data_IF_685327627192
#
_entry.id   IF_685327627192
#
_cell.length_a   1.000
_cell.length_b   1.000
_cell.length_c   1.000
_cell.angle_alpha   90.00
_cell.angle_beta   90.00
_cell.angle_gamma   90.00
#
_symmetry.space_group_name_H-M   'P 1'
#
loop_
_entity.id
_entity.type
_entity.pdbx_description
1 polymer ?
#
# COMPACT_ATOMS: atom_id res chain seq x y z
N UNK A 1 -24.78 17.49 85.49
CA UNK A 1 -25.67 18.73 84.97
C UNK A 1 -24.96 19.70 84.99
N UNK A 2 -25.23 20.92 84.60
CA UNK A 2 -24.94 21.72 84.07
C UNK A 2 -23.96 22.05 82.52
N UNK A 3 -24.73 21.82 81.24
CA UNK A 3 -25.58 23.18 80.45
C UNK A 3 -24.51 24.43 80.33
N UNK A 4 -24.38 23.77 78.76
CA UNK A 4 -23.95 25.20 78.20
C UNK A 4 -23.80 26.45 77.87
N UNK A 5 -22.53 27.09 77.19
CA UNK A 5 -22.83 27.62 76.13
C UNK A 5 -21.38 28.56 75.87
N UNK A 6 -21.20 28.68 74.22
CA UNK A 6 -19.78 29.22 74.07
C UNK A 6 -19.99 28.85 71.98
N UNK A 7 -20.61 28.66 71.39
CA UNK A 7 -21.11 29.80 70.36
C UNK A 7 -19.95 30.54 69.65
N UNK A 8 -19.36 30.18 68.21
CA UNK A 8 -19.26 30.90 66.92
C UNK A 8 -18.20 31.53 67.31
N UNK A 9 -17.53 30.52 65.79
CA UNK A 9 -16.50 31.60 65.27
C UNK A 9 -16.05 30.97 63.77
N UNK A 10 -16.14 30.46 62.76
CA UNK A 10 -15.59 30.14 61.35
C UNK A 10 -16.28 28.52 60.93
N UNK A 11 -17.16 29.02 59.74
CA UNK A 11 -17.31 28.00 58.71
C UNK A 11 -16.86 29.12 57.65
N UNK A 12 -15.74 29.08 57.19
CA UNK A 12 -15.00 29.66 55.74
C UNK A 12 -13.76 29.34 54.76
N UNK A 13 -13.93 27.50 55.61
CA UNK A 13 -12.77 26.92 54.75
C UNK A 13 -13.41 25.71 54.14
N UNK A 14 -14.30 25.91 53.60
CA UNK A 14 -15.31 24.86 52.80
C UNK A 14 -15.64 25.08 50.64
N UNK A 15 -14.44 25.84 50.70
CA UNK A 15 -14.60 26.17 49.26
C UNK A 15 -13.11 26.28 48.09
N UNK A 16 -12.46 25.68 48.59
CA UNK A 16 -11.11 25.77 47.38
C UNK A 16 -10.65 23.91 47.49
N UNK A 17 -11.50 23.20 47.82
CA UNK A 17 -11.36 21.76 46.90
C UNK A 17 -12.20 21.19 45.92
N UNK A 18 -11.92 21.92 44.85
CA UNK A 18 -12.99 21.74 43.60
C UNK A 18 -12.31 22.21 42.21
N UNK A 19 -11.09 22.20 42.05
CA UNK A 19 -10.71 22.38 40.90
C UNK A 19 -9.21 21.32 40.55
N UNK A 20 -9.61 20.20 40.50
CA UNK A 20 -8.94 18.89 39.10
C UNK A 20 -9.51 17.76 38.90
N UNK A 21 -10.64 17.86 38.03
CA UNK A 21 -11.37 17.09 37.38
C UNK A 21 -11.16 17.13 36.16
N UNK A 22 -10.42 16.30 35.68
CA UNK A 22 -9.45 16.43 34.09
C UNK A 22 -11.14 15.55 33.47
N UNK A 23 -11.78 16.95 32.86
CA UNK A 23 -13.03 16.27 32.33
C UNK A 23 -12.26 15.56 31.04
N UNK A 24 -13.21 14.50 30.49
CA UNK A 24 -13.31 13.45 29.67
C UNK A 24 -13.52 14.21 28.43
N UNK A 25 -12.13 14.00 27.94
CA UNK A 25 -12.06 15.16 26.45
C UNK A 25 -13.30 14.49 25.55
N UNK A 26 -14.32 15.51 25.18
CA UNK A 26 -15.27 15.15 24.13
C UNK A 26 -14.75 14.75 22.88
N UNK A 27 -14.90 13.93 22.15
CA UNK A 27 -14.64 13.00 20.56
C UNK A 27 -14.72 14.28 19.85
N UNK A 28 -13.71 15.35 19.19
CA UNK A 28 -14.54 16.10 18.25
C UNK A 28 -15.18 15.61 17.14
N UNK A 29 -15.55 16.13 16.34
CA UNK A 29 -16.38 15.06 14.87
C UNK A 29 -14.61 14.80 13.88
N UNK A 30 -13.82 15.42 14.59
CA UNK A 30 -12.43 14.99 13.89
C UNK A 30 -11.55 13.60 13.92
N UNK A 31 -12.26 13.41 15.66
CA UNK A 31 -11.84 11.87 16.32
C UNK A 31 -12.26 11.05 16.10
N UNK A 32 -13.13 10.91 15.04
CA UNK A 32 -14.50 9.63 14.65
C UNK A 32 -13.68 9.55 13.11
N UNK A 33 -12.76 10.22 12.68
CA UNK A 33 -11.99 9.68 11.81
C UNK A 33 -11.03 8.73 11.99
N UNK A 34 -11.01 6.92 11.37
CA UNK A 34 -10.18 6.34 11.62
C UNK A 34 -8.82 6.63 11.63
N UNK A 35 -8.01 7.11 12.17
CA UNK A 35 -6.62 7.65 12.19
C UNK A 35 -5.88 6.67 11.33
N UNK A 36 -5.17 6.67 9.98
CA UNK A 36 -4.25 6.14 9.42
C UNK A 36 -3.22 6.40 10.32
N UNK A 37 -2.72 5.33 9.58
CA UNK A 37 -1.27 4.93 10.98
C UNK A 37 -0.41 5.78 10.89
N UNK A 38 0.60 6.54 11.65
CA UNK A 38 1.31 7.33 11.44
C UNK A 38 2.33 7.08 10.30
N UNK A 39 3.13 7.55 9.17
CA UNK A 39 3.77 7.19 8.65
C UNK A 39 5.12 6.74 8.93
N UNK A 40 5.39 5.82 9.17
CA UNK A 40 6.82 5.83 9.42
C UNK A 40 8.50 5.72 8.54
N UNK A 41 9.34 6.54 8.72
CA UNK A 41 10.68 5.82 8.15
C UNK A 41 10.87 4.58 7.83
N UNK A 42 11.22 4.30 6.51
CA UNK A 42 11.39 2.84 5.83
C UNK A 42 12.53 2.02 7.17
N UNK A 43 13.70 2.40 7.90
CA UNK A 43 14.21 1.89 8.83
C UNK A 43 13.59 1.28 10.29
N UNK A 44 12.53 2.28 10.58
CA UNK A 44 12.16 2.00 11.64
C UNK A 44 10.57 1.21 11.46
N UNK A 45 10.30 1.00 10.24
CA UNK A 45 9.11 -0.02 9.78
C UNK A 45 9.87 -1.54 9.60
N UNK A 46 11.10 -1.40 9.03
CA UNK A 46 12.25 -2.65 9.09
C UNK A 46 12.01 -2.98 10.62
N UNK A 47 12.78 -2.00 11.51
CA UNK A 47 13.06 -2.70 12.93
C UNK A 47 11.72 -2.85 13.60
N UNK A 48 10.50 -2.52 13.69
CA UNK A 48 8.97 -2.38 13.83
C UNK A 48 8.64 -4.42 12.91
N UNK A 49 9.15 -4.56 12.28
CA UNK A 49 8.93 -6.05 11.78
C UNK A 49 10.18 -7.06 12.19
N UNK A 50 11.33 -6.62 12.33
CA UNK A 50 12.09 -7.57 12.99
C UNK A 50 11.64 -7.43 14.40
N UNK A 51 11.11 -7.00 15.44
CA UNK A 51 10.64 -6.90 16.75
C UNK A 51 9.68 -7.56 17.10
N UNK A 52 8.51 -7.80 16.15
CA UNK A 52 7.02 -7.93 16.08
C UNK A 52 7.61 -9.55 16.22
N UNK A 53 6.29 -10.18 16.83
CA UNK A 53 6.54 -11.65 17.27
C UNK A 53 5.38 -12.35 15.94
N UNK A 54 6.55 -13.45 15.59
CA UNK A 54 5.76 -13.86 14.80
C UNK A 54 4.85 -15.12 15.24
N UNK A 55 3.17 -14.72 14.64
CA UNK A 55 2.31 -15.56 15.14
C UNK A 55 2.23 -17.35 14.00
N UNK A 56 3.75 -17.67 13.44
CA UNK A 56 2.96 -18.74 12.27
C UNK A 56 4.39 -18.90 11.63
N UNK A 57 4.75 -20.04 11.21
CA UNK A 57 6.21 -20.21 10.53
C UNK A 57 6.13 -21.38 9.67
N UNK A 58 4.55 -21.65 9.21
CA UNK A 58 4.24 -22.46 8.27
C UNK A 58 3.12 -22.65 7.75
N UNK A 59 2.80 -22.35 6.36
CA UNK A 59 1.35 -21.88 5.79
C UNK A 59 0.53 -22.33 6.40
N UNK A 60 0.32 -23.86 6.77
CA UNK A 60 -0.79 -24.39 7.53
C UNK A 60 -1.23 -23.47 8.93
N UNK A 61 -0.31 -22.61 9.19
CA UNK A 61 -0.67 -22.34 10.64
C UNK A 61 -1.56 -21.02 10.24
N UNK A 62 -1.88 -20.62 9.68
CA UNK A 62 -2.43 -19.35 8.68
C UNK A 62 -3.99 -19.21 9.10
N UNK A 63 -4.96 -17.91 9.46
CA UNK A 63 -6.52 -18.60 8.86
C UNK A 63 -6.74 -18.01 7.72
N UNK A 64 -7.81 -19.19 7.27
CA UNK A 64 -7.91 -18.69 5.91
C UNK A 64 -9.65 -18.36 5.91
N UNK A 65 -10.42 -18.24 7.07
CA UNK A 65 -11.56 -17.63 7.07
C UNK A 65 -12.10 -16.35 6.31
N UNK A 66 -11.10 -15.57 6.18
CA UNK A 66 -11.50 -14.20 4.85
C UNK A 66 -11.17 -15.34 3.60
N UNK A 67 -12.69 -14.56 2.72
CA UNK A 67 -12.96 -15.08 1.03
C UNK A 67 -11.90 -13.91 0.47
N UNK A 68 -11.88 -14.61 -0.38
CA UNK A 68 -10.50 -13.69 -1.57
C UNK A 68 -12.15 -12.77 -1.93
N UNK A 69 -11.63 -11.35 -1.86
CA UNK A 69 -12.57 -10.21 -2.74
C UNK A 69 -13.34 -10.27 -4.26
N UNK A 70 -14.49 -10.68 -4.25
CA UNK A 70 -14.81 -10.21 -5.64
C UNK A 70 -14.21 -9.01 -6.62
N UNK A 71 -13.75 -8.26 -5.88
CA UNK A 71 -12.67 -7.14 -6.73
C UNK A 71 -11.83 -7.06 -5.44
N UNK A 72 -10.71 -6.02 -6.25
CA UNK A 72 -9.68 -5.51 -4.85
C UNK A 72 -10.26 -5.15 -3.99
N UNK A 73 -9.86 -5.23 -2.81
CA UNK A 73 -10.21 -4.41 -1.91
C UNK A 73 -9.25 -3.66 -0.78
N UNK A 74 -8.99 -2.66 -0.08
CA UNK A 74 -8.10 -2.13 0.64
C UNK A 74 -7.55 -2.72 1.26
N UNK A 75 -6.21 -3.54 1.90
CA UNK A 75 -6.43 -3.57 3.07
C UNK A 75 -4.58 -2.96 3.88
N UNK A 76 -4.07 -2.85 5.05
CA UNK A 76 -3.18 -1.86 5.93
C UNK A 76 -2.79 -3.12 6.42
N UNK A 77 -1.56 -3.53 6.40
CA UNK A 77 -0.52 -4.52 6.41
C UNK A 77 0.54 -3.34 7.15
N UNK A 78 0.87 -3.84 9.18
CA UNK A 78 1.24 -2.97 9.64
C UNK A 78 1.32 -3.48 10.81
N UNK A 79 2.36 -2.66 12.16
CA UNK A 79 1.83 -2.75 13.32
C UNK A 79 0.20 -3.30 13.48
N UNK A 80 0.13 -4.81 14.06
CA UNK A 80 -1.08 -5.26 14.54
C UNK A 80 -1.82 -6.24 13.84
N UNK A 81 -1.03 -5.96 12.31
CA UNK A 81 -1.32 -7.23 11.71
C UNK A 81 -0.72 -8.65 11.92
N UNK A 82 -0.99 -9.15 11.93
CA UNK A 82 -0.39 -10.88 11.82
C UNK A 82 1.27 -11.39 11.31
N UNK A 83 2.31 -11.24 11.73
CA UNK A 83 3.15 -11.74 11.26
C UNK A 83 3.59 -12.95 11.51
N UNK A 84 4.56 -13.46 9.73
CA UNK A 84 4.74 -14.50 9.49
C UNK A 84 6.25 -14.94 9.48
N UNK A 85 7.13 -15.91 9.82
CA UNK A 85 8.61 -16.17 9.65
C UNK A 85 8.72 -17.01 9.03
N UNK A 86 8.69 -17.37 7.78
CA UNK A 86 9.29 -18.16 6.81
C UNK A 86 10.16 -17.80 5.96
N UNK A 87 10.88 -19.13 5.73
CA UNK A 87 12.42 -18.87 4.96
C UNK A 87 12.95 -18.21 5.69
N UNK A 88 13.14 -18.09 7.07
CA UNK A 88 14.36 -16.87 7.98
C UNK A 88 14.05 -15.66 7.36
N UNK A 89 12.85 -15.42 6.89
CA UNK A 89 12.20 -13.77 6.69
C UNK A 89 11.07 -13.33 7.28
N UNK A 90 10.40 -12.18 7.71
CA UNK A 90 9.69 -11.93 8.89
C UNK A 90 8.96 -11.19 7.40
N UNK A 91 7.80 -11.11 7.83
CA UNK A 91 6.74 -10.30 6.59
C UNK A 91 5.22 -10.57 7.86
N UNK A 92 4.28 -9.11 7.41
CA UNK A 92 2.90 -9.27 7.57
C UNK A 92 2.36 -9.69 6.52
N UNK A 93 1.24 -10.62 6.84
CA UNK A 93 0.33 -11.34 5.82
C UNK A 93 -1.08 -10.68 5.67
N UNK A 94 -1.58 -11.25 4.18
CA UNK A 94 -3.12 -11.92 4.24
C UNK A 94 -3.20 -12.94 3.84
N UNK A 95 -3.61 -13.60 4.14
CA UNK A 95 -4.52 -14.98 4.23
C UNK A 95 -5.71 -15.24 3.61
N UNK A 96 -6.02 -15.77 2.15
CA UNK A 96 -7.59 -16.00 1.42
C UNK A 96 -7.77 -17.28 1.46
N UNK A 97 -9.45 -17.44 1.36
CA UNK A 97 -9.74 -18.73 0.40
C UNK A 97 -10.27 -18.36 -0.70
N UNK A 98 -9.88 -19.08 -1.93
CA UNK A 98 -10.12 -18.74 -3.50
C UNK A 98 -11.12 -19.55 -3.52
N UNK A 99 -12.33 -18.92 -4.73
CA UNK A 99 -13.62 -19.47 -5.01
C UNK A 99 -13.55 -20.66 -5.59
N UNK A 100 -13.92 -22.31 -4.94
CA UNK A 100 -13.51 -23.12 -5.69
C UNK A 100 -14.52 -23.15 -7.22
N UNK A 101 -15.28 -22.70 -7.14
CA UNK A 101 -16.71 -22.85 -8.47
C UNK A 101 -15.59 -21.59 -9.46
N UNK A 102 -14.87 -21.20 -9.22
CA UNK A 102 -14.55 -20.14 -10.09
C UNK A 102 -14.37 -20.80 -11.57
N UNK A 103 -14.27 -20.53 -12.81
CA UNK A 103 -13.48 -21.25 -14.08
C UNK A 103 -11.92 -20.52 -13.86
N UNK A 104 -11.02 -21.27 -13.77
CA UNK A 104 -9.68 -21.18 -14.23
C UNK A 104 -9.84 -20.89 -15.93
N UNK A 105 -8.52 -20.06 -16.35
CA UNK A 105 -8.00 -18.91 -15.48
C UNK A 105 -8.71 -17.91 -15.37
N UNK A 106 -8.30 -17.35 -14.23
CA UNK A 106 -8.81 -15.70 -13.65
C UNK A 106 -7.55 -15.42 -12.73
N UNK A 107 -7.90 -14.00 -12.83
CA UNK A 107 -6.44 -13.36 -12.10
C UNK A 107 -6.76 -12.26 -10.83
N UNK A 108 -5.98 -12.62 -10.05
CA UNK A 108 -6.27 -11.20 -9.11
C UNK A 108 -5.06 -9.96 -8.95
N UNK A 109 -5.51 -9.28 -9.08
CA UNK A 109 -5.04 -7.72 -9.23
C UNK A 109 -4.83 -7.44 -7.58
N UNK A 110 -3.86 -6.79 -7.39
CA UNK A 110 -2.76 -6.29 -6.66
C UNK A 110 -2.42 -4.84 -7.28
N UNK A 111 -2.35 -4.12 -6.05
CA UNK A 111 -1.88 -2.71 -6.02
C UNK A 111 -1.15 -2.21 -4.87
N UNK A 112 -0.40 -1.45 -4.81
CA UNK A 112 0.28 -1.17 -3.87
C UNK A 112 0.38 0.59 -3.55
N UNK A 113 -0.12 0.71 -2.18
CA UNK A 113 -0.16 2.53 -2.08
C UNK A 113 1.47 3.17 -1.82
N UNK A 114 1.70 3.76 -2.31
CA UNK A 114 3.11 4.70 -1.63
C UNK A 114 2.79 4.96 -0.13
N UNK A 115 3.70 4.36 0.43
CA UNK A 115 3.87 5.07 2.17
C UNK A 115 4.80 5.80 1.79
N UNK A 116 4.49 7.42 2.49
CA UNK A 116 5.72 8.46 2.77
C UNK A 116 4.46 10.05 1.83
N UNK A 117 5.22 10.98 2.21
CA UNK A 117 4.90 12.09 1.42
C UNK A 117 5.63 13.14 0.29
N UNK A 118 7.10 11.63 0.10
CA UNK A 118 7.40 12.47 -1.18
C UNK A 118 8.35 11.74 -1.71
N UNK A 119 8.45 11.44 -2.69
CA UNK A 119 9.17 10.89 -3.93
C UNK A 119 10.46 10.28 -3.62
N UNK A 120 10.97 11.65 -3.01
CA UNK A 120 12.61 11.68 -3.36
C UNK A 120 13.33 11.88 -2.48
N UNK A 121 13.07 10.76 -1.40
CA UNK A 121 13.70 10.24 -0.02
C UNK A 121 13.44 9.56 1.20
N UNK A 122 11.84 9.40 1.32
CA UNK A 122 11.80 8.80 2.26
C UNK A 122 10.27 7.89 1.71
N UNK A 123 9.83 7.82 0.87
CA UNK A 123 8.91 6.68 0.44
C UNK A 123 8.70 5.27 -0.35
N UNK A 124 8.19 4.40 0.10
CA UNK A 124 8.23 3.08 0.02
C UNK A 124 7.07 2.06 -0.20
N UNK A 125 7.13 1.32 -1.12
CA UNK A 125 5.99 0.49 -0.46
C UNK A 125 5.80 -0.88 -0.36
N UNK A 126 4.53 -1.52 -0.21
CA UNK A 126 4.81 -3.22 0.82
C UNK A 126 4.74 -3.85 -1.33
N UNK A 127 5.85 -4.38 -1.34
CA UNK A 127 5.79 -4.96 -2.82
C UNK A 127 5.74 -6.51 -2.14
N UNK A 128 4.23 -7.20 -2.46
CA UNK A 128 4.42 -8.48 -2.95
C UNK A 128 4.72 -9.37 -3.05
N UNK A 129 4.70 -10.30 -2.94
CA UNK A 129 4.97 -12.38 -3.23
C UNK A 129 3.36 -12.88 -2.87
N UNK A 130 2.92 -13.88 -3.56
CA UNK A 130 1.24 -13.95 -3.64
C UNK A 130 2.30 -15.75 -3.55
N UNK A 131 1.59 -16.49 -2.31
CA UNK A 131 1.65 -18.18 -2.83
C UNK A 131 0.33 -18.18 -2.92
N UNK A 132 0.30 -19.17 -3.70
CA UNK A 132 -0.80 -20.13 -4.06
C UNK A 132 -0.95 -21.34 -3.54
N UNK A 133 -2.02 -21.91 -2.25
CA UNK A 133 -1.47 -23.31 -1.79
C UNK A 133 -2.82 -24.60 -2.25
N UNK A 134 -2.91 -25.47 -2.09
CA UNK A 134 -3.71 -26.43 -2.37
C UNK A 134 -4.54 -26.71 -1.11
N UNK A 135 -5.57 -27.66 -0.91
CA UNK A 135 -6.17 -28.37 0.24
C UNK A 135 -5.08 -28.71 1.32
N UNK A 136 -4.16 -29.33 1.23
CA UNK A 136 -2.92 -29.52 1.92
C UNK A 136 -2.23 -28.43 2.54
N UNK A 137 -2.77 -27.13 2.35
CA UNK A 137 -1.41 -26.11 2.45
C UNK A 137 -0.32 -26.11 1.92
N UNK A 138 -0.16 -27.00 0.94
CA UNK A 138 1.27 -27.01 0.21
C UNK A 138 1.27 -25.83 -0.74
N UNK A 139 2.56 -25.24 -1.15
CA UNK A 139 2.93 -24.03 -1.86
C UNK A 139 2.85 -25.13 -3.62
N UNK A 140 1.37 -24.25 -4.24
CA UNK A 140 1.58 -24.91 -5.79
C UNK A 140 2.47 -23.80 -6.52
N UNK A 141 2.14 -22.79 -6.40
CA UNK A 141 3.07 -21.57 -7.02
C UNK A 141 3.62 -20.21 -6.23
N UNK A 142 4.52 -19.96 -6.37
CA UNK A 142 4.92 -18.55 -5.74
C UNK A 142 5.30 -17.53 -6.83
N UNK A 143 4.84 -16.68 -6.33
CA UNK A 143 5.35 -15.31 -7.46
C UNK A 143 5.39 -14.39 -7.12
N UNK A 144 6.57 -13.70 -6.76
CA UNK A 144 6.61 -12.12 -6.68
C UNK A 144 6.20 -11.11 -7.47
N UNK A 145 5.34 -10.72 -7.08
CA UNK A 145 4.54 -9.54 -8.21
C UNK A 145 5.36 -8.59 -8.80
N UNK A 146 5.25 -8.16 -10.29
CA UNK A 146 5.86 -7.19 -10.75
C UNK A 146 4.92 -5.92 -10.45
N UNK A 147 5.38 -4.91 -10.09
CA UNK A 147 4.68 -3.52 -9.38
C UNK A 147 4.86 -3.19 -10.59
N UNK A 148 4.17 -1.86 -11.32
CA UNK A 148 4.73 -1.21 -12.22
C UNK A 148 3.43 -0.03 -12.12
N UNK A 149 3.73 1.33 -11.76
CA UNK A 149 3.21 2.73 -11.77
C UNK A 149 2.06 2.75 -12.96
N UNK A 150 0.66 2.95 -12.22
CA UNK A 150 -0.48 4.01 -12.80
C UNK A 150 -0.85 5.01 -12.37
N UNK A 151 -0.94 6.38 -12.56
CA UNK A 151 -1.62 7.40 -12.00
C UNK A 151 -3.02 7.63 -12.68
N UNK A 152 -4.02 7.63 -12.04
CA UNK A 152 -5.41 7.17 -12.52
C UNK A 152 -6.12 9.10 -12.30
N UNK A 153 -6.86 9.23 -12.37
CA UNK A 153 -7.78 10.59 -11.60
C UNK A 153 -7.89 10.54 -10.14
N UNK A 154 -7.63 9.58 -9.36
CA UNK A 154 -8.00 9.71 -7.88
C UNK A 154 -7.00 8.30 -7.15
N UNK A 155 -6.70 8.46 -6.10
CA UNK A 155 -5.69 7.84 -5.31
C UNK A 155 -6.13 6.63 -5.26
N UNK A 156 -7.61 6.07 -4.70
CA UNK A 156 -7.81 4.49 -5.38
C UNK A 156 -7.40 4.16 -6.60
N UNK A 157 -7.32 4.75 -8.06
CA UNK A 157 -7.10 4.67 -9.12
C UNK A 157 -5.58 4.79 -9.74
N UNK A 158 -5.06 5.47 -8.48
CA UNK A 158 -3.50 5.42 -8.70
C UNK A 158 -2.38 4.59 -7.40
N UNK A 159 -1.34 4.29 -7.87
CA UNK A 159 -0.77 3.14 -7.22
C UNK A 159 0.80 2.46 -7.77
N UNK A 160 0.84 1.63 -7.46
CA UNK A 160 1.73 0.64 -8.15
C UNK A 160 0.94 -0.85 -8.79
N UNK A 161 0.51 -1.42 -9.52
CA UNK A 161 -0.24 -2.56 -9.63
C UNK A 161 0.46 -3.30 -10.33
N UNK A 162 0.27 -4.47 -10.17
CA UNK A 162 0.27 -5.79 -10.74
C UNK A 162 -0.72 -7.34 -10.87
N UNK A 163 -0.48 -8.56 -11.19
CA UNK A 163 -1.36 -9.10 -11.32
C UNK A 163 -0.95 -10.65 -11.27
N UNK A 164 -1.00 -11.45 -10.24
CA UNK A 164 -0.95 -12.84 -10.74
C UNK A 164 -2.11 -13.73 -11.44
N UNK A 165 -1.49 -15.06 -11.84
CA UNK A 165 -3.07 -15.61 -12.70
C UNK A 165 -3.23 -17.64 -11.98
N UNK A 166 -4.45 -17.25 -11.73
CA UNK A 166 -4.91 -18.75 -10.94
C UNK A 166 -4.96 -19.50 -12.23
N UNK A 167 -3.81 -20.54 -12.55
CA UNK A 167 -4.62 -21.58 -13.48
C UNK A 167 -4.75 -23.18 -13.30
N UNK A 168 -4.56 -23.49 -11.91
CA UNK A 168 -4.58 -24.33 -11.27
C UNK A 168 -5.62 -24.77 -10.23
N UNK A 169 -6.49 -25.58 -10.88
CA UNK A 169 -7.52 -26.54 -10.22
C UNK A 169 -7.33 -26.75 -9.02
N UNK A 170 -6.41 -27.02 -8.33
CA UNK A 170 -6.03 -27.68 -6.94
C UNK A 170 -6.10 -26.12 -5.82
N UNK A 171 -5.46 -25.20 -6.22
CA UNK A 171 -5.68 -23.80 -5.75
C UNK A 171 -6.80 -23.62 -4.79
N UNK A 172 -6.33 -23.25 -3.15
CA UNK A 172 -7.65 -23.32 -2.59
C UNK A 172 -7.34 -21.60 -1.58
N UNK A 173 -5.98 -21.66 -1.51
CA UNK A 173 -5.41 -20.44 -0.68
C UNK A 173 -5.05 -19.88 -1.38
N UNK A 174 -4.77 -18.88 -0.64
CA UNK A 174 -3.95 -17.61 -1.24
C UNK A 174 -3.41 -17.09 -0.22
N UNK A 175 -1.91 -16.82 -0.16
CA UNK A 175 -1.13 -15.74 1.05
C UNK A 175 -0.48 -14.62 0.31
N UNK A 176 -0.96 -13.62 1.10
CA UNK A 176 0.02 -12.22 0.32
C UNK A 176 0.77 -11.78 1.51
N UNK A 177 2.24 -12.03 1.36
CA UNK A 177 3.22 -11.55 2.30
C UNK A 177 4.15 -10.73 1.39
N UNK A 178 5.25 -10.36 2.04
CA UNK A 178 6.49 -9.59 1.22
C UNK A 178 7.75 -10.21 0.85
N UNK A 179 8.11 -10.82 0.29
CA UNK A 179 9.28 -11.67 0.24
C UNK A 179 10.92 -11.06 1.02
N UNK A 180 11.70 -11.78 1.44
CA UNK A 180 13.19 -11.10 2.14
C UNK A 180 13.83 -10.55 0.03
N UNK A 181 13.42 -11.41 -0.60
CA UNK A 181 13.59 -10.29 -2.46
C UNK A 181 13.16 -9.29 -2.41
N UNK A 182 11.68 -9.32 -2.17
CA UNK A 182 10.83 -8.14 -2.18
C UNK A 182 10.97 -6.62 -1.40
N UNK A 183 11.31 -7.10 -0.08
CA UNK A 183 11.57 -5.90 0.61
C UNK A 183 13.02 -5.51 0.71
N UNK A 184 13.98 -6.04 -0.19
CA UNK A 184 15.09 -5.69 -0.40
C UNK A 184 15.48 -5.41 -1.82
N UNK A 185 13.51 -4.98 -2.52
CA UNK A 185 14.18 -4.66 -4.31
C UNK A 185 13.29 -3.62 -4.55
N UNK A 186 13.37 -2.77 -5.48
CA UNK A 186 13.04 -1.13 -5.86
C UNK A 186 12.13 -1.51 -6.87
N UNK A 187 10.63 -0.55 -7.18
CA UNK A 187 9.69 -0.55 -8.29
C UNK A 187 9.95 0.65 -8.92
N UNK A 188 10.38 0.54 -10.12
CA UNK A 188 10.38 1.92 -10.89
C UNK A 188 9.30 2.67 -10.90
N UNK A 189 9.49 3.98 -10.69
CA UNK A 189 8.02 4.79 -10.81
C UNK A 189 8.81 6.51 -11.59
N UNK A 190 7.35 6.99 -12.27
CA UNK A 190 7.90 8.50 -13.19
C UNK A 190 6.83 9.33 -12.91
N UNK A 191 6.99 9.96 -11.73
CA UNK A 191 6.63 11.05 -12.05
C UNK A 191 6.55 12.05 -13.02
N UNK A 192 5.16 12.18 -13.80
CA UNK A 192 5.20 13.03 -15.18
C UNK A 192 5.32 14.26 -14.75
N UNK A 193 6.47 14.97 -15.69
CA UNK A 193 6.80 16.68 -15.35
C UNK A 193 5.38 17.75 -15.53
N UNK A 194 5.31 18.01 -14.68
CA UNK A 194 4.44 18.73 -14.43
C UNK A 194 5.42 20.02 -14.61
N UNK A 195 5.03 21.39 -15.62
CA UNK A 195 5.61 22.29 -15.38
C UNK A 195 4.84 23.67 -14.86
N UNK A 196 4.97 23.95 -13.30
CA UNK A 196 4.77 25.17 -12.62
C UNK A 196 5.36 25.94 -12.72
N UNK A 197 4.84 27.19 -13.31
CA UNK A 197 5.20 28.48 -13.62
C UNK A 197 4.65 28.94 -11.80
N UNK A 198 6.20 28.84 -10.43
CA UNK A 198 6.20 29.81 -9.64
C UNK A 198 6.02 31.09 -9.96
N UNK A 199 5.06 32.12 -9.97
CA UNK A 199 5.11 33.43 -9.97
C UNK A 199 5.28 34.39 -8.71
N UNK A 200 6.04 34.11 -8.06
CA UNK A 200 6.68 34.79 -6.61
C UNK A 200 7.82 35.55 -6.84
N UNK A 201 8.40 35.93 -7.82
CA UNK A 201 9.44 36.66 -7.94
C UNK A 201 9.92 37.51 -9.64
N UNK A 202 10.37 38.63 -9.71
CA UNK A 202 10.43 39.49 -10.75
C UNK A 202 11.10 38.77 -12.30
N UNK A 203 11.29 37.23 -11.77
CA UNK A 203 11.48 36.78 -13.11
C UNK A 203 11.11 35.15 -12.92
N UNK A 204 10.49 34.51 -14.23
CA UNK A 204 9.83 33.35 -13.98
C UNK A 204 10.45 32.17 -13.87
N UNK A 205 10.86 31.40 -13.10
CA UNK A 205 11.61 29.77 -13.15
C UNK A 205 11.22 28.89 -13.21
N UNK A 206 11.14 28.22 -14.22
CA UNK A 206 10.28 27.27 -14.59
C UNK A 206 10.83 26.16 -13.77
N UNK A 207 10.03 25.52 -12.52
CA UNK A 207 10.64 24.44 -11.75
C UNK A 207 10.18 23.34 -12.45
N UNK A 208 11.01 22.29 -13.46
CA UNK A 208 10.02 21.19 -14.07
C UNK A 208 9.98 20.19 -12.65
N UNK A 209 9.12 19.48 -12.12
CA UNK A 209 9.06 18.98 -10.94
C UNK A 209 8.66 17.77 -11.88
N UNK A 210 9.58 16.86 -12.47
CA UNK A 210 9.21 15.11 -12.95
C UNK A 210 10.65 14.40 -13.17
N UNK A 211 10.90 13.21 -13.30
CA UNK A 211 11.65 12.13 -13.33
C UNK A 211 11.55 10.89 -12.93
N UNK A 212 12.49 10.26 -13.23
CA UNK A 212 12.24 8.54 -13.12
C UNK A 212 12.69 8.62 -11.40
N UNK A 213 12.41 7.50 -10.74
CA UNK A 213 12.75 6.92 -9.24
C UNK A 213 12.68 5.60 -9.34
N UNK A 214 13.33 5.19 -8.17
CA UNK A 214 12.99 3.80 -7.91
C UNK A 214 12.70 3.86 -6.24
N UNK A 215 11.66 3.07 -6.21
CA UNK A 215 10.91 3.23 -4.98
C UNK A 215 11.24 1.95 -4.53
N UNK A 216 11.66 2.47 -3.34
CA UNK A 216 12.47 1.09 -2.39
C UNK A 216 11.48 0.24 -1.77
N UNK A 217 11.06 -1.33 -1.78
CA UNK A 217 10.15 -1.68 -0.83
C UNK A 217 10.50 -1.66 0.27
N UNK A 218 9.07 -1.82 1.28
CA UNK A 218 9.20 -1.81 2.70
C UNK A 218 8.13 -2.85 3.25
N UNK A 219 8.46 -3.28 4.63
CA UNK A 219 7.76 -4.75 5.21
C UNK A 219 6.00 -4.00 5.29
N UNK A 220 5.81 -2.40 5.24
CA UNK A 220 4.56 -2.46 5.80
C UNK A 220 3.92 -1.45 4.59
N UNK A 221 2.77 -1.33 4.39
CA UNK A 221 1.85 -0.59 3.63
C UNK A 221 0.56 -0.93 3.49
N UNK A 222 0.17 0.02 2.56
CA UNK A 222 -1.25 0.03 2.02
C UNK A 222 -1.46 -1.23 0.87
N UNK A 223 -2.18 -2.40 0.80
CA UNK A 223 -2.00 -3.48 -0.64
C UNK A 223 -3.44 -3.54 -0.94
N UNK A 224 -4.01 -3.41 -1.93
CA UNK A 224 -5.20 -3.86 -2.78
C UNK A 224 -4.88 -5.20 -3.39
N UNK A 225 -6.19 -6.05 -2.93
CA UNK A 225 -6.04 -7.53 -3.12
C UNK A 225 -7.92 -7.84 -3.67
N UNK A 226 -7.70 -9.01 -4.65
CA UNK A 226 -9.20 -9.21 -4.81
C UNK A 226 -9.29 -10.08 -6.53
N UNK A 227 -10.39 -10.76 -6.74
CA UNK A 227 -10.06 -11.18 -7.83
C UNK A 227 -10.11 -9.90 -9.11
N UNK A 228 -9.78 -10.20 -10.25
CA UNK A 228 -9.09 -8.95 -10.89
C UNK A 228 -10.38 -8.08 -11.50
N UNK A 229 -11.20 -7.15 -11.69
CA UNK A 229 -12.00 -6.35 -12.15
C UNK A 229 -11.39 -5.71 -13.40
N UNK A 230 -11.93 -5.23 -14.39
CA UNK A 230 -11.67 -4.42 -15.24
C UNK A 230 -11.19 -3.17 -15.28
N UNK A 231 -11.82 -2.17 -14.52
CA UNK A 231 -10.94 -1.28 -14.14
C UNK A 231 -9.34 -1.59 -13.61
N UNK A 232 -9.43 -2.77 -12.81
CA UNK A 232 -7.87 -2.69 -12.63
C UNK A 232 -7.08 -3.52 -13.69
N UNK A 233 -7.88 -4.23 -14.44
CA UNK A 233 -7.07 -4.67 -15.70
C UNK A 233 -6.85 -3.62 -16.62
N UNK A 234 -7.62 -2.92 -16.61
CA UNK A 234 -7.24 -1.30 -17.54
C UNK A 234 -5.99 -0.97 -16.76
N UNK A 235 -6.13 -0.41 -15.63
CA UNK A 235 -4.44 0.11 -14.94
C UNK A 235 -3.61 -0.59 -15.23
N UNK A 236 -3.56 -2.06 -15.04
CA UNK A 236 -2.28 -2.76 -14.97
C UNK A 236 -2.00 -2.64 -16.18
N UNK A 237 -2.59 -2.63 -17.60
CA UNK A 237 -2.02 -2.71 -18.74
C UNK A 237 -1.73 -1.41 -19.45
N UNK A 238 -2.11 0.05 -18.50
CA UNK A 238 -1.28 0.69 -18.92
C UNK A 238 -0.54 1.57 -17.99
N UNK A 239 -0.19 0.64 -17.31
CA UNK A 239 1.36 0.60 -15.61
C UNK A 239 2.17 1.02 -16.98
N UNK A 240 3.14 1.82 -16.18
CA UNK A 240 4.73 1.88 -16.62
C UNK A 240 5.31 1.27 -15.50
N UNK A 241 6.04 0.07 -16.18
CA UNK A 241 6.89 -0.95 -15.13
C UNK A 241 8.59 -0.59 -15.61
N UNK A 242 8.83 0.55 -16.56
CA UNK A 242 9.97 0.69 -16.61
C UNK A 242 10.68 2.27 -17.63
N UNK A 243 11.33 2.79 -17.66
CA UNK A 243 12.11 4.01 -18.46
C UNK A 243 11.66 3.54 -20.21
N UNK A 244 10.96 4.48 -20.43
CA UNK A 244 10.45 4.05 -22.06
C UNK A 244 11.93 4.32 -22.79
N UNK A 245 12.05 3.48 -23.53
CA UNK A 245 13.43 3.03 -24.49
C UNK A 245 13.76 4.59 -24.97
N UNK A 246 14.51 4.83 -25.60
CA UNK A 246 14.82 6.39 -26.48
C UNK A 246 14.46 6.10 -27.78
N UNK A 247 13.17 6.88 -28.42
CA UNK A 247 12.83 6.66 -29.43
C UNK A 247 13.35 7.48 -30.54
N UNK A 248 13.29 7.13 -31.78
CA UNK A 248 14.34 7.99 -32.68
C UNK A 248 13.56 9.55 -33.20
N UNK A 249 12.76 10.08 -32.41
CA UNK A 249 11.92 11.33 -32.23
C UNK A 249 10.49 10.82 -33.67
N UNK A 250 9.30 11.31 -32.99
CA UNK A 250 8.50 11.30 -34.17
C UNK A 250 8.75 11.70 -35.59
N UNK A 251 9.94 12.58 -35.51
CA UNK A 251 10.31 13.48 -36.62
C UNK A 251 10.68 12.31 -37.91
N UNK A 252 11.70 11.67 -37.03
CA UNK A 252 12.19 10.44 -37.75
C UNK A 252 11.50 9.29 -38.39
N UNK A 253 10.68 8.63 -37.73
CA UNK A 253 9.17 7.74 -37.97
C UNK A 253 8.77 8.35 -39.17
N UNK A 254 8.88 9.52 -38.77
CA UNK A 254 7.55 9.95 -40.04
C UNK A 254 8.69 9.55 -41.26
N UNK A 255 9.64 10.38 -41.37
CA UNK A 255 10.50 10.68 -42.44
C UNK A 255 10.77 9.27 -43.10
N UNK A 256 10.71 8.09 -42.35
CA UNK A 256 10.79 6.53 -42.20
C UNK A 256 9.50 6.14 -43.39
N UNK A 257 8.05 6.63 -42.81
CA UNK A 257 7.24 6.02 -42.92
C UNK A 257 6.75 6.89 -44.69
N UNK A 258 7.04 8.00 -44.66
CA UNK A 258 6.93 8.91 -46.16
C UNK A 258 7.70 8.27 -46.94
N UNK A 259 9.35 7.72 -46.74
CA UNK A 259 9.81 7.52 -47.77
C UNK A 259 8.88 5.93 -48.50
N UNK A 260 8.92 5.60 -47.61
CA UNK A 260 7.94 3.95 -47.82
C UNK A 260 6.69 4.44 -48.66
N UNK A 261 5.88 5.90 -48.57
CA UNK A 261 4.92 5.82 -49.70
C UNK A 261 5.75 6.37 -50.75
N UNK A 262 6.35 6.50 -51.38
CA UNK A 262 6.88 6.45 -52.91
C UNK A 262 5.83 5.81 -54.13
N UNK A 263 5.15 6.54 -54.66
CA UNK A 263 4.07 6.15 -55.33
C UNK A 263 4.29 5.21 -56.28
N UNK A 264 3.73 3.51 -56.15
CA UNK A 264 3.70 2.96 -56.89
C UNK A 264 2.10 3.62 -57.69
N UNK A 265 2.46 4.63 -58.62
CA UNK A 265 1.49 5.22 -59.81
C UNK A 265 2.30 5.47 -61.26
N UNK A 266 1.62 4.66 -61.71
CA UNK A 266 1.61 4.66 -63.52
C UNK A 266 2.43 3.77 -64.21
#
# INVERSE_FOLDING_TARGET
MRFRLLLTLIPLVLLAACHSVKLPKIPTPVDLLPQSQPIRPLADAKKALIDATPCCTTFADFSYDTRLPWRPQRFELGPGSPVVAINGSRSYFLSFLLPVDAKVPYEIGVKSELVGHSLTSSSYLFAPTIVQLDDAFQPINSEDVKLCEYMGWSNSDSGAFGSIKIIDKRARYLVVYSSAKQQSDDTYWEQSGSTFSTASTTTPTTTTTGGSYKIHHGPEGVVWVGMMDRSYSEAVNKAVCAKAPQGNGVLNTLRQDVTKLTWSGT
#
